data_IF_635790922148
#
_entry.id   IF_635790922148
#
_cell.length_a   1.000
_cell.length_b   1.000
_cell.length_c   1.000
_cell.angle_alpha   90.00
_cell.angle_beta   90.00
_cell.angle_gamma   90.00
#
_symmetry.space_group_name_H-M   'P 1'
#
loop_
_entity.id
_entity.type
_entity.pdbx_description
1 polymer ?
#
# COMPACT_ATOMS: atom_id res chain seq x y z
N UNK A 1 -1.02 -12.16 7.08
CA UNK A 1 -2.10 -12.92 6.90
C UNK A 1 -0.58 -13.27 5.05
N UNK A 2 -0.77 -14.77 5.15
CA UNK A 2 -0.01 -15.67 3.99
C UNK A 2 -0.99 -16.38 3.14
N UNK A 3 -1.02 -16.01 1.92
CA UNK A 3 -1.93 -17.11 1.08
C UNK A 3 -1.00 -17.76 0.41
N UNK A 4 -1.33 -18.79 -0.13
CA UNK A 4 -0.48 -20.08 -1.28
C UNK A 4 -2.05 -20.12 -2.02
N UNK A 5 -1.44 -19.69 -3.15
CA UNK A 5 -1.92 -20.67 -4.09
C UNK A 5 -1.21 -21.77 -5.42
N UNK A 6 -2.22 -22.52 -5.59
CA UNK A 6 -2.11 -23.78 -6.85
C UNK A 6 -1.05 -23.60 -8.03
N UNK A 7 -1.61 -22.84 -8.38
CA UNK A 7 -1.76 -22.10 -9.71
C UNK A 7 -1.03 -20.27 -10.59
N UNK A 8 -0.20 -20.25 -10.74
CA UNK A 8 0.16 -18.92 -11.23
C UNK A 8 -0.53 -18.32 -12.24
N UNK A 9 -1.61 -17.15 -12.14
CA UNK A 9 -1.85 -16.45 -13.15
C UNK A 9 -0.19 -15.38 -13.67
N UNK A 10 0.40 -16.02 -15.18
CA UNK A 10 1.39 -15.15 -15.15
C UNK A 10 1.10 -13.85 -15.91
N UNK A 11 0.48 -13.53 -16.19
CA UNK A 11 0.09 -12.63 -17.18
C UNK A 11 -1.04 -11.14 -16.49
N UNK A 12 -0.84 -11.51 -15.09
CA UNK A 12 -1.03 -10.25 -13.99
C UNK A 12 -0.83 -9.20 -14.01
N UNK A 13 -1.17 -7.49 -14.23
CA UNK A 13 -0.21 -6.69 -14.09
C UNK A 13 0.29 -6.31 -12.14
N UNK A 14 1.41 -6.25 -12.78
CA UNK A 14 2.03 -6.00 -11.42
C UNK A 14 1.59 -4.39 -9.90
N UNK A 15 0.42 -4.12 -10.55
CA UNK A 15 -0.08 -3.30 -9.93
C UNK A 15 -0.27 -3.82 -8.81
N UNK A 16 -0.42 -2.99 -7.54
CA UNK A 16 -0.73 -3.03 -5.98
C UNK A 16 -2.07 -2.98 -5.97
N UNK A 17 -3.24 -4.40 -5.26
CA UNK A 17 -4.05 -4.08 -5.83
C UNK A 17 -4.07 -3.51 -4.12
N UNK A 18 -5.70 -2.94 -4.38
CA UNK A 18 -6.65 -2.60 -3.14
C UNK A 18 -7.82 -3.73 -2.76
N UNK A 19 -7.50 -3.81 -1.43
CA UNK A 19 -8.49 -4.08 -0.37
C UNK A 19 -8.86 -3.63 0.61
N UNK A 20 -10.29 -2.53 0.64
CA UNK A 20 -10.58 -1.76 1.50
C UNK A 20 -11.32 -3.45 2.58
N UNK A 21 -10.38 -2.38 4.01
CA UNK A 21 -10.91 -2.79 5.31
C UNK A 21 -11.69 -1.85 6.23
N UNK A 22 -12.55 -2.86 7.17
CA UNK A 22 -13.36 -2.02 7.82
C UNK A 22 -12.53 -0.98 9.28
N UNK A 23 -11.42 -1.63 9.45
CA UNK A 23 -10.61 -1.05 10.24
C UNK A 23 -9.69 -0.62 9.74
N UNK A 24 -9.15 0.65 10.09
CA UNK A 24 -7.69 1.30 9.33
C UNK A 24 -6.95 0.75 10.04
N UNK A 25 -5.77 0.31 9.24
CA UNK A 25 -4.23 -0.47 9.38
C UNK A 25 -3.17 0.15 9.92
N UNK A 26 -3.70 1.85 9.45
CA UNK A 26 -2.58 3.06 10.25
C UNK A 26 -3.15 4.05 11.19
N UNK A 27 -2.25 3.64 12.27
CA UNK A 27 -2.41 5.23 13.34
C UNK A 27 -2.98 6.27 12.47
N UNK A 28 -3.62 7.09 12.88
CA UNK A 28 -3.95 8.54 12.95
C UNK A 28 -2.65 9.65 12.53
N UNK A 29 -1.98 9.00 13.45
CA UNK A 29 -0.43 9.99 13.78
C UNK A 29 0.94 9.87 12.83
N UNK A 30 0.34 8.94 12.14
CA UNK A 30 1.22 8.29 10.55
C UNK A 30 1.25 9.78 10.15
N UNK A 31 3.20 9.77 9.77
CA UNK A 31 3.35 10.64 8.82
C UNK A 31 3.21 10.43 7.51
N UNK A 32 2.35 10.66 6.66
CA UNK A 32 2.37 10.32 4.78
C UNK A 32 3.31 10.93 3.99
N UNK A 33 3.79 11.06 2.94
CA UNK A 33 4.27 11.00 2.11
C UNK A 33 3.54 10.84 0.90
N UNK A 34 3.75 12.07 0.16
CA UNK A 34 2.96 11.58 -1.33
C UNK A 34 3.73 12.05 -2.32
N UNK A 35 3.41 11.23 -3.53
CA UNK A 35 4.58 11.69 -4.60
C UNK A 35 3.63 11.66 -5.83
N UNK A 36 3.83 13.06 -6.16
CA UNK A 36 2.89 13.30 -7.19
C UNK A 36 3.54 13.35 -8.53
N UNK A 37 2.74 13.41 -9.79
CA UNK A 37 3.23 14.18 -11.02
C UNK A 37 3.91 15.36 -11.11
N UNK A 38 4.82 15.96 -11.96
CA UNK A 38 4.94 17.31 -11.62
C UNK A 38 3.91 18.05 -12.41
N UNK A 39 3.23 19.54 -11.95
CA UNK A 39 3.80 20.25 -11.21
C UNK A 39 3.63 19.64 -9.77
N UNK A 40 4.75 20.07 -8.87
CA UNK A 40 4.44 19.92 -7.59
C UNK A 40 3.37 20.83 -6.69
N UNK A 41 3.55 22.28 -7.41
CA UNK A 41 3.15 22.99 -6.41
C UNK A 41 1.48 23.01 -6.68
N UNK A 42 0.84 22.65 -7.78
CA UNK A 42 -0.30 22.23 -7.45
C UNK A 42 -1.19 21.18 -6.52
N UNK A 43 -0.22 20.40 -6.29
CA UNK A 43 -0.57 19.00 -5.31
C UNK A 43 -0.64 19.70 -3.55
N UNK A 44 0.92 20.64 -4.00
CA UNK A 44 1.09 21.41 -1.96
C UNK A 44 -0.34 22.14 -2.06
N UNK A 45 -0.75 23.03 -2.99
CA UNK A 45 -1.95 23.91 -2.75
C UNK A 45 -3.10 23.29 -2.41
N UNK A 46 -3.68 22.25 -3.34
CA UNK A 46 -4.82 21.38 -2.78
C UNK A 46 -4.83 20.61 -1.85
N UNK A 47 -3.39 20.22 -1.26
CA UNK A 47 -3.02 19.44 0.08
C UNK A 47 -3.83 21.01 1.93
N UNK A 48 -2.96 22.08 1.31
CA UNK A 48 -3.34 22.69 2.47
C UNK A 48 -5.04 23.28 2.32
N UNK A 49 -5.71 23.51 1.01
CA UNK A 49 -6.87 23.56 1.22
C UNK A 49 -7.65 22.68 1.37
N UNK A 50 -7.28 21.14 1.22
CA UNK A 50 -8.44 19.75 2.10
C UNK A 50 -7.92 19.68 3.20
N UNK A 51 -7.01 20.56 4.26
CA UNK A 51 -6.75 20.27 5.84
C UNK A 51 -6.30 18.92 5.98
N UNK A 52 -4.99 18.75 5.09
CA UNK A 52 -4.96 16.71 5.12
C UNK A 52 -3.71 17.57 6.32
N UNK A 53 -4.20 17.32 7.36
CA UNK A 53 -2.55 17.20 8.44
C UNK A 53 -2.21 16.13 8.49
N UNK A 54 -2.55 14.79 8.10
CA UNK A 54 -1.62 13.61 7.45
C UNK A 54 -0.16 13.27 6.71
N UNK A 55 -0.61 14.29 5.97
CA UNK A 55 0.52 14.48 4.84
C UNK A 55 1.40 15.49 5.23
N UNK A 56 2.96 15.40 5.42
CA UNK A 56 3.81 15.97 6.13
C UNK A 56 4.58 16.64 4.56
N UNK A 57 4.87 15.70 3.85
CA UNK A 57 5.87 15.87 2.90
C UNK A 57 5.12 15.33 1.12
N UNK A 58 4.92 16.46 0.34
CA UNK A 58 4.88 16.40 -0.88
C UNK A 58 6.18 16.32 -1.96
N UNK A 59 6.16 14.90 -2.62
CA UNK A 59 7.96 14.68 -3.21
C UNK A 59 7.55 14.85 -4.73
N UNK A 60 7.52 15.43 -5.99
CA UNK A 60 7.86 15.67 -7.01
C UNK A 60 8.35 14.22 -7.51
N UNK A 61 8.37 13.66 -8.76
CA UNK A 61 9.32 13.02 -9.78
C UNK A 61 10.61 13.36 -10.08
N UNK A 62 10.53 14.75 -10.18
CA UNK A 62 12.01 15.24 -10.70
C UNK A 62 12.92 15.55 -9.66
N UNK A 63 12.18 15.70 -8.28
CA UNK A 63 13.22 16.25 -6.93
C UNK A 63 12.93 14.38 -6.55
N UNK A 64 12.70 13.86 -7.00
CA UNK A 64 13.17 11.98 -6.55
C UNK A 64 13.97 11.69 -7.57
N UNK A 65 14.07 11.66 -8.58
CA UNK A 65 15.25 11.61 -9.59
C UNK A 65 16.74 12.35 -9.16
N UNK A 66 16.16 13.60 -8.54
CA UNK A 66 17.79 14.48 -8.36
C UNK A 66 18.39 14.40 -7.08
N UNK A 67 17.57 15.13 -6.16
CA UNK A 67 17.76 15.01 -4.62
C UNK A 67 17.65 13.50 -3.68
N UNK A 68 16.97 12.49 -4.26
CA UNK A 68 16.95 11.46 -3.86
C UNK A 68 17.68 10.48 -4.85
N UNK A 69 18.64 11.06 -5.44
CA UNK A 69 19.54 9.72 -6.45
C UNK A 69 20.44 8.96 -4.98
N UNK A 70 20.72 9.77 -4.45
CA UNK A 70 21.39 9.21 -3.29
C UNK A 70 21.11 7.51 -2.54
N UNK A 71 22.15 6.85 -2.09
CA UNK A 71 21.49 5.89 -1.23
C UNK A 71 21.02 6.43 -0.13
N UNK A 72 21.65 7.15 0.74
CA UNK A 72 21.76 7.96 1.89
C UNK A 72 20.10 8.73 2.09
N UNK A 73 19.91 9.68 0.95
CA UNK A 73 18.59 10.87 1.00
C UNK A 73 17.54 9.64 0.98
N UNK A 74 17.60 8.41 0.10
CA UNK A 74 16.55 7.47 -0.02
C UNK A 74 16.03 6.70 1.26
N UNK A 75 17.40 6.54 1.56
CA UNK A 75 17.15 5.60 3.53
C UNK A 75 16.14 6.83 4.88
N UNK A 76 16.68 7.80 4.53
CA UNK A 76 16.05 8.96 5.08
C UNK A 76 14.42 9.30 4.85
N UNK A 77 14.89 9.42 3.87
CA UNK A 77 12.84 9.42 3.23
C UNK A 77 12.31 8.10 3.78
N UNK A 78 12.88 7.23 3.62
CA UNK A 78 11.96 5.57 3.94
C UNK A 78 12.26 6.13 5.55
N UNK A 79 12.89 6.99 6.22
CA UNK A 79 12.94 6.12 7.99
C UNK A 79 11.95 7.25 8.66
N UNK A 80 11.92 8.55 7.55
CA UNK A 80 11.15 9.62 8.23
C UNK A 80 9.70 9.47 7.73
N UNK A 81 9.12 8.60 6.80
CA UNK A 81 7.95 8.41 6.84
C UNK A 81 7.44 7.14 7.00
N UNK A 82 6.32 6.91 7.35
CA UNK A 82 5.55 5.38 7.55
C UNK A 82 4.56 4.66 6.48
N UNK A 83 4.26 6.19 5.42
CA UNK A 83 3.37 5.97 4.55
C UNK A 83 3.56 6.94 3.20
N UNK A 84 3.52 6.13 1.83
CA UNK A 84 4.13 6.50 0.91
C UNK A 84 2.80 6.67 0.08
N UNK A 85 2.26 7.34 -0.73
CA UNK A 85 1.34 7.81 -1.48
C UNK A 85 1.88 7.75 -3.08
N UNK A 86 1.10 7.73 -4.05
CA UNK A 86 1.83 7.71 -4.91
C UNK A 86 0.59 8.34 -6.12
N UNK A 87 0.66 9.04 -7.12
CA UNK A 87 -0.09 8.76 -8.32
C UNK A 87 -0.45 7.53 -9.48
N UNK A 88 -1.54 7.38 -9.52
CA UNK A 88 -1.71 5.93 -10.06
C UNK A 88 -0.18 5.91 -11.69
N UNK A 89 -0.10 7.39 -12.06
CA UNK A 89 0.57 7.52 -13.31
C UNK A 89 2.50 7.18 -12.96
N UNK A 90 2.85 7.72 -11.74
CA UNK A 90 3.64 7.42 -11.10
C UNK A 90 4.21 5.95 -11.14
N UNK A 91 3.20 5.17 -10.22
CA UNK A 91 3.53 4.12 -9.63
C UNK A 91 4.62 2.81 -10.69
N UNK A 92 4.20 2.97 -11.68
CA UNK A 92 5.19 2.26 -12.92
C UNK A 92 6.42 2.84 -12.62
N UNK A 93 7.23 4.09 -12.41
CA UNK A 93 8.60 4.00 -12.37
C UNK A 93 8.79 3.75 -10.91
N UNK A 94 8.46 3.70 -9.98
CA UNK A 94 8.60 4.36 -8.81
C UNK A 94 9.64 2.77 -8.20
N UNK A 95 9.91 1.88 -8.93
CA UNK A 95 10.93 1.09 -8.39
C UNK A 95 11.86 1.01 -8.93
N UNK A 96 12.12 1.84 -10.02
CA UNK A 96 13.04 1.78 -10.06
C UNK A 96 13.79 3.33 -9.57
N UNK A 97 13.24 4.05 -9.11
CA UNK A 97 13.60 5.37 -8.41
C UNK A 97 13.84 5.22 -7.06
N UNK A 98 12.71 4.84 -6.05
CA UNK A 98 13.03 4.19 -4.69
C UNK A 98 13.82 2.77 -4.72
N UNK A 99 14.21 1.98 -5.73
CA UNK A 99 15.26 1.07 -5.41
C UNK A 99 14.68 -0.12 -4.55
N UNK A 100 15.66 -1.12 -4.52
CA UNK A 100 15.27 -2.60 -4.13
C UNK A 100 15.09 -2.66 -2.80
N UNK A 101 15.62 -1.94 -1.88
CA UNK A 101 15.20 -1.43 -0.09
C UNK A 101 14.10 -1.16 0.16
N UNK A 102 13.46 -0.51 -0.61
CA UNK A 102 11.91 -0.38 -0.27
C UNK A 102 11.20 -1.30 -0.54
N UNK A 103 11.26 -1.58 -1.57
CA UNK A 103 10.51 -2.98 -1.58
C UNK A 103 10.56 -4.32 -0.38
N UNK A 104 11.34 -4.04 -0.24
CA UNK A 104 12.18 -5.72 0.87
C UNK A 104 11.08 -5.18 1.61
N UNK A 105 11.81 -3.62 2.12
CA UNK A 105 10.91 -3.20 3.90
C UNK A 105 9.41 -3.00 3.69
N UNK A 106 8.65 -3.30 3.11
CA UNK A 106 7.56 -3.22 2.51
C UNK A 106 6.71 -1.73 2.87
N UNK A 107 7.44 -1.32 2.77
CA UNK A 107 7.13 0.43 2.21
C UNK A 107 6.62 0.49 1.26
N UNK A 108 5.92 0.15 -0.01
CA UNK A 108 5.82 0.49 -1.28
C UNK A 108 4.86 1.42 -1.12
N UNK A 109 5.08 2.36 -2.33
CA UNK A 109 3.82 3.29 -2.50
C UNK A 109 2.39 3.18 -2.94
N UNK A 110 1.50 3.66 -2.27
CA UNK A 110 0.02 3.39 -2.55
C UNK A 110 -0.38 3.59 -3.50
N UNK A 111 -1.14 3.56 -4.95
CA UNK A 111 -1.51 4.01 -6.04
C UNK A 111 -3.32 4.91 -5.49
N UNK A 112 -2.89 6.04 -5.57
CA UNK A 112 -4.20 7.03 -5.48
C UNK A 112 -4.44 7.55 -7.01
N UNK A 113 -5.41 7.82 -7.26
CA UNK A 113 -6.06 8.60 -8.62
C UNK A 113 -5.78 9.88 -8.05
N UNK A 114 -4.64 10.54 -8.16
CA UNK A 114 -5.22 12.40 -8.22
C UNK A 114 -5.47 13.65 -9.29
N UNK A 115 -6.40 12.38 -10.48
CA UNK A 115 -6.68 12.85 -11.85
C UNK A 115 -8.02 13.24 -12.07
N UNK A 116 -8.67 13.69 -10.55
CA UNK A 116 -10.01 13.65 -10.68
C UNK A 116 -9.91 15.04 -10.03
N UNK A 117 -9.90 16.29 -10.77
CA UNK A 117 -10.15 17.51 -10.51
C UNK A 117 -11.56 18.06 -9.76
N UNK A 118 -12.38 17.64 -8.97
CA UNK A 118 -13.64 18.05 -8.20
C UNK A 118 -12.36 17.88 -6.54
N UNK A 119 -12.03 18.60 -5.95
CA UNK A 119 -11.55 19.38 -4.66
C UNK A 119 -11.53 18.10 -3.59
N UNK A 120 -13.09 18.20 -2.98
CA UNK A 120 -13.31 16.96 -2.01
C UNK A 120 -13.15 15.45 -2.59
N UNK A 121 -13.08 15.08 -3.86
CA UNK A 121 -12.68 13.46 -3.75
C UNK A 121 -11.45 13.30 -3.35
N UNK A 122 -10.45 14.08 -3.80
CA UNK A 122 -9.39 13.36 -2.90
C UNK A 122 -8.38 12.95 -1.80
N UNK A 123 -9.29 13.66 -1.43
CA UNK A 123 -9.78 13.64 0.44
C UNK A 123 -10.12 12.54 1.04
N UNK A 124 -11.56 11.97 0.15
CA UNK A 124 -12.38 10.54 0.01
C UNK A 124 -11.51 9.72 -0.41
N UNK A 125 -10.57 9.54 -1.14
CA UNK A 125 -9.50 8.68 -1.66
C UNK A 125 -8.26 8.65 -0.93
N UNK A 126 -7.88 9.39 -0.50
CA UNK A 126 -6.36 9.45 0.56
C UNK A 126 -7.49 8.39 1.63
N UNK A 127 -8.14 9.29 2.56
CA UNK A 127 -9.02 8.53 3.56
C UNK A 127 -9.43 6.82 3.26
N UNK A 128 -9.84 6.76 1.95
CA UNK A 128 -10.18 5.12 1.68
C UNK A 128 -8.98 4.82 1.63
N UNK A 129 -8.00 5.04 0.86
CA UNK A 129 -6.86 4.68 1.14
C UNK A 129 -5.90 4.35 2.35
N UNK A 130 -5.83 4.53 3.02
CA UNK A 130 -5.70 4.83 4.66
C UNK A 130 -6.29 3.55 5.01
N UNK A 131 -8.07 3.36 5.22
CA UNK A 131 -8.94 2.23 5.49
C UNK A 131 -8.42 1.43 4.44
N UNK A 132 -7.14 1.13 3.45
CA UNK A 132 -7.34 -0.06 3.10
C UNK A 132 -5.60 -0.60 2.63
N UNK A 133 -6.23 -1.53 2.26
CA UNK A 133 -4.93 -2.30 2.77
C UNK A 133 -4.18 -2.81 1.35
N UNK A 134 -3.18 -2.98 0.95
CA UNK A 134 -2.79 -3.03 -0.30
C UNK A 134 -1.79 -4.16 -0.35
N UNK A 135 -1.69 -5.22 -1.09
CA UNK A 135 -0.64 -6.12 -1.63
C UNK A 135 -0.26 -5.96 -3.08
N UNK A 136 1.03 -6.45 -3.02
CA UNK A 136 1.91 -6.67 -4.14
C UNK A 136 1.71 -8.02 -4.24
N UNK A 137 1.12 -8.39 -5.81
CA UNK A 137 0.94 -9.20 -6.55
C UNK A 137 2.73 -10.19 -6.64
N UNK A 138 3.11 -11.01 -5.65
CA UNK A 138 4.13 -11.38 -6.41
C UNK A 138 4.06 -12.23 -7.72
N UNK A 139 5.79 -12.71 -8.49
CA UNK A 139 5.53 -14.20 -9.19
C UNK A 139 5.55 -15.24 -8.74
N UNK A 140 5.27 -15.57 -7.33
CA UNK A 140 5.62 -16.81 -6.64
C UNK A 140 4.44 -17.59 -6.44
N UNK A 141 4.07 -18.47 -5.75
CA UNK A 141 2.44 -19.07 -5.25
C UNK A 141 2.45 -18.46 -3.84
N UNK A 142 3.13 -18.10 -3.14
CA UNK A 142 2.77 -17.18 -1.85
C UNK A 142 2.72 -16.15 -1.72
N UNK A 143 1.70 -15.09 -1.45
CA UNK A 143 1.23 -14.06 -1.22
C UNK A 143 1.06 -13.49 0.20
N UNK A 144 2.14 -12.63 0.52
CA UNK A 144 1.78 -11.81 2.07
C UNK A 144 1.01 -10.39 1.98
N UNK A 145 -0.18 -10.40 2.89
CA UNK A 145 -1.01 -9.19 3.06
C UNK A 145 -0.60 -8.74 4.31
N UNK A 146 -0.64 -7.40 4.62
CA UNK A 146 -0.46 -6.90 5.93
C UNK A 146 -1.97 -6.39 6.36
N UNK A 147 -2.64 -7.25 7.01
CA UNK A 147 -4.42 -6.53 7.59
C UNK A 147 -4.43 -5.49 8.86
N UNK A 148 -3.17 -5.57 9.84
CA UNK A 148 -3.42 -4.59 10.88
C UNK A 148 -1.98 -4.96 11.70
N UNK A 149 -1.85 -3.73 12.59
CA UNK A 149 -0.84 -3.74 13.57
C UNK A 149 -1.47 -4.21 15.45
N UNK A 150 -0.39 -5.27 15.66
CA UNK A 150 -0.92 -5.37 17.22
C UNK A 150 -1.46 -3.61 17.91
N UNK A 151 -0.75 -3.46 18.01
CA UNK A 151 -0.22 -2.27 18.53
C UNK A 151 -1.55 -1.12 18.68
N UNK A 152 -2.24 -1.11 17.75
CA UNK A 152 -3.60 -0.88 17.71
C UNK A 152 -4.63 -1.07 17.34
N UNK A 153 -5.10 -2.58 16.95
CA UNK A 153 -6.32 -3.11 16.69
C UNK A 153 -6.33 -4.56 17.18
N UNK A 154 -7.55 -4.37 18.22
CA UNK A 154 -7.64 -5.41 19.01
C UNK A 154 -7.73 -6.48 17.79
N UNK A 155 -7.68 -7.88 18.64
CA UNK A 155 -8.01 -9.26 18.14
C UNK A 155 -9.17 -9.96 17.32
N UNK A 156 -10.19 -9.28 17.86
CA UNK A 156 -11.54 -8.82 17.34
C UNK A 156 -11.65 -8.25 16.10
N UNK A 157 -11.17 -7.02 16.60
CA UNK A 157 -11.03 -5.86 14.90
C UNK A 157 -10.46 -6.43 13.71
N UNK A 158 -9.33 -7.26 14.33
CA UNK A 158 -7.95 -8.14 13.23
C UNK A 158 -9.19 -9.38 12.53
N UNK A 159 -9.77 -10.20 13.31
CA UNK A 159 -10.73 -11.37 13.06
C UNK A 159 -11.81 -10.76 11.67
N UNK A 160 -12.23 -9.50 12.51
CA UNK A 160 -13.34 -9.19 11.12
C UNK A 160 -12.30 -8.20 9.93
N UNK A 161 -11.51 -7.79 9.99
CA UNK A 161 -10.44 -7.70 8.77
C UNK A 161 -10.11 -9.04 7.97
N UNK A 162 -9.65 -9.66 8.38
CA UNK A 162 -9.57 -11.18 8.18
C UNK A 162 -10.74 -11.35 6.84
N UNK A 163 -11.83 -11.62 8.00
CA UNK A 163 -13.16 -12.18 7.13
C UNK A 163 -13.50 -11.32 6.11
N UNK A 164 -13.52 -9.97 6.13
CA UNK A 164 -13.35 -8.92 4.76
C UNK A 164 -12.58 -9.09 3.70
N UNK A 165 -11.14 -9.13 4.14
CA UNK A 165 -10.22 -9.13 3.29
C UNK A 165 -9.87 -10.30 2.40
N UNK A 166 -10.22 -11.23 3.10
CA UNK A 166 -10.40 -12.90 2.14
C UNK A 166 -10.93 -13.27 1.22
N UNK A 167 -12.56 -12.84 1.31
CA UNK A 167 -13.12 -12.90 0.06
C UNK A 167 -12.78 -12.10 -1.19
N UNK A 168 -12.27 -10.74 -0.83
CA UNK A 168 -12.26 -10.08 -1.90
C UNK A 168 -10.63 -9.83 -2.59
N UNK A 169 -9.55 -10.67 -1.73
CA UNK A 169 -8.20 -10.93 -2.25
C UNK A 169 -8.59 -12.19 -2.85
N UNK A 170 -9.71 -13.10 -2.59
CA UNK A 170 -9.68 -14.23 -3.43
C UNK A 170 -9.97 -14.02 -4.82
N UNK A 171 -10.96 -13.22 -4.83
CA UNK A 171 -11.65 -13.11 -6.12
C UNK A 171 -10.78 -11.91 -7.02
N UNK A 172 -9.94 -11.47 -6.45
CA UNK A 172 -8.97 -10.23 -7.48
C UNK A 172 -7.93 -10.66 -7.41
N UNK A 173 -7.08 -11.99 -6.65
CA UNK A 173 -5.93 -12.67 -7.04
C UNK A 173 -5.89 -13.65 -8.13
N UNK A 174 -7.18 -14.57 -7.35
CA UNK A 174 -6.86 -15.74 -8.04
C UNK A 174 -7.81 -16.49 -8.86
N UNK A 175 -7.47 -16.51 -9.86
CA UNK A 175 -8.14 -17.07 -11.16
C UNK A 175 -8.41 -18.74 -10.74
N UNK A 176 -9.60 -18.50 -10.67
CA UNK A 176 -10.66 -19.97 -10.28
C UNK A 176 -11.31 -19.63 -8.83
N UNK A 177 -10.74 -18.97 -8.54
CA UNK A 177 -11.71 -18.61 -7.12
C UNK A 177 -11.67 -19.51 -5.92
N UNK A 178 -11.74 -20.00 -4.87
CA UNK A 178 -11.36 -20.79 -3.83
C UNK A 178 -10.67 -21.93 -4.24
N UNK A 179 -10.83 -22.74 -5.39
CA UNK A 179 -10.27 -23.96 -5.68
C UNK A 179 -9.02 -23.82 -5.79
N UNK A 180 -8.33 -22.41 -6.50
CA UNK A 180 -6.77 -22.53 -6.61
C UNK A 180 -6.42 -22.13 -5.34
N UNK A 181 -6.80 -22.10 -3.94
CA UNK A 181 -6.05 -22.19 -2.66
C UNK A 181 -5.90 -23.25 -2.45
N UNK A 182 -4.57 -23.24 -2.05
CA UNK A 182 -3.89 -24.24 -1.18
C UNK A 182 -4.14 -23.91 0.22
N UNK A 183 -3.12 -22.87 0.66
CA UNK A 183 -3.36 -23.04 2.39
C UNK A 183 -3.51 -21.30 2.94
N UNK A 184 -3.89 -20.94 4.08
CA UNK A 184 -4.22 -19.98 4.39
C UNK A 184 -3.38 -19.54 5.51
N UNK A 185 -2.86 -18.85 5.86
CA UNK A 185 -1.65 -18.66 7.65
C UNK A 185 -1.52 -17.56 7.82
N UNK A 186 -1.75 -17.55 9.03
CA UNK A 186 -1.89 -15.83 9.31
C UNK A 186 -0.35 -15.69 10.44
N UNK A 187 0.48 -14.83 9.73
CA UNK A 187 1.87 -14.82 10.91
C UNK A 187 2.04 -13.50 10.98
N UNK A 188 3.08 -12.91 12.46
CA UNK A 188 3.69 -11.83 12.36
C UNK A 188 5.01 -11.70 12.07
N UNK A 189 5.86 -10.61 12.30
CA UNK A 189 6.96 -10.41 11.37
C UNK A 189 7.93 -11.16 11.77
N UNK A 190 7.89 -11.92 13.22
CA UNK A 190 8.99 -12.84 13.40
C UNK A 190 8.47 -14.09 13.66
N UNK A 191 6.70 -13.88 13.94
CA UNK A 191 6.39 -15.31 14.24
C UNK A 191 6.05 -16.47 13.40
N UNK A 192 5.91 -17.80 14.55
CA UNK A 192 5.41 -18.72 13.45
C UNK A 192 4.16 -18.50 12.58
N UNK A 193 3.77 -19.22 11.56
CA UNK A 193 3.03 -19.16 10.52
C UNK A 193 1.61 -20.19 11.42
N UNK A 194 0.69 -19.67 11.57
CA UNK A 194 -0.72 -20.30 12.00
C UNK A 194 -1.42 -20.62 10.94
N UNK A 195 -1.86 -21.81 11.04
CA UNK A 195 -2.78 -22.67 9.35
C UNK A 195 -3.93 -22.30 9.70
N UNK A 196 -4.89 -21.88 8.90
CA UNK A 196 -6.18 -21.01 9.03
C UNK A 196 -7.34 -22.48 8.46
N UNK A 197 -6.91 -22.61 6.91
CA UNK A 197 -7.11 -23.03 6.01
C UNK A 197 -6.12 -23.95 4.90
#
# INVERSE_FOLDING_TARGET
MQITIKALNVNAPAKPIRVPTPYPIYAPSSSICLITADPQRTYKDLMVEQKLVQVKRVVGVTKLKGKFAPYEARRQLMNDHDLFLADDRVVPMLPKLLGKKWMNERKSPIPVKLTKTKDGRVRKEVEAALASTFYHRNKGTCASVRLGTLQHLTPEQLAENVAAALPLIVSKHVKNGWSNVQSIDIKTGTSAALPVW
#
